data_IF_533591130890
#
_entry.id   IF_533591130890
#
_cell.length_a   1.000
_cell.length_b   1.000
_cell.length_c   1.000
_cell.angle_alpha   90.00
_cell.angle_beta   90.00
_cell.angle_gamma   90.00
#
_symmetry.space_group_name_H-M   'P 1'
#
loop_
_entity.id
_entity.type
_entity.pdbx_description
1 polymer ?
#
# COMPACT_ATOMS: atom_id res chain seq x y z
N UNK A 1 11.60 4.80 -6.46
CA UNK A 1 10.88 3.84 -5.50
C UNK A 1 11.45 2.41 -5.68
N UNK A 2 12.01 1.42 -4.77
CA UNK A 2 12.39 0.30 -5.02
C UNK A 2 11.80 -0.62 -6.72
N UNK A 3 13.06 -0.95 -6.78
CA UNK A 3 12.93 -1.71 -8.55
C UNK A 3 11.82 -2.93 -8.39
N UNK A 4 11.54 -3.22 -7.21
CA UNK A 4 10.47 -4.50 -7.10
C UNK A 4 9.00 -3.90 -7.06
N UNK A 5 9.13 -2.81 -6.29
CA UNK A 5 7.84 -2.15 -6.12
C UNK A 5 6.96 -1.77 -7.60
N UNK A 6 8.10 -1.23 -8.05
CA UNK A 6 7.81 -0.76 -9.15
C UNK A 6 7.13 -1.31 -10.45
N UNK A 7 8.02 -2.83 -10.49
CA UNK A 7 8.07 -3.69 -11.14
C UNK A 7 6.34 -4.34 -10.62
N UNK A 8 5.83 -4.76 -9.31
CA UNK A 8 4.75 -5.15 -8.99
C UNK A 8 3.69 -4.38 -9.26
N UNK A 9 3.79 -2.69 -8.89
CA UNK A 9 2.49 -2.16 -9.20
C UNK A 9 2.35 -1.71 -10.67
N UNK A 10 3.40 -1.88 -11.78
CA UNK A 10 3.44 -1.69 -13.45
C UNK A 10 2.60 -2.82 -13.79
N UNK A 11 2.54 -4.00 -13.05
CA UNK A 11 2.15 -5.81 -13.53
C UNK A 11 0.63 -6.01 -12.68
N UNK A 12 0.28 -4.77 -12.00
CA UNK A 12 -1.22 -5.32 -11.15
C UNK A 12 -2.30 -5.25 -12.44
N UNK A 13 -3.34 -6.38 -12.15
CA UNK A 13 -4.63 -5.94 -13.05
C UNK A 13 -5.42 -6.07 -12.37
N UNK A 14 -5.77 -6.10 -11.21
CA UNK A 14 -6.61 -5.57 -10.02
C UNK A 14 -6.26 -5.03 -8.69
N UNK A 15 -7.28 -4.41 -8.23
CA UNK A 15 -6.84 -3.17 -7.04
C UNK A 15 -6.81 -4.30 -6.04
N UNK A 16 -7.67 -5.07 -5.54
CA UNK A 16 -7.31 -6.21 -4.47
C UNK A 16 -5.64 -6.84 -4.16
N UNK A 17 -4.99 -6.90 -5.37
CA UNK A 17 -3.87 -7.24 -5.08
C UNK A 17 -2.65 -6.65 -5.05
N UNK A 18 -3.29 -5.17 -4.45
CA UNK A 18 -2.60 -4.16 -3.22
C UNK A 18 -3.46 -4.29 -2.28
N UNK A 19 -3.93 -5.49 -1.60
CA UNK A 19 -4.17 -5.93 -0.19
C UNK A 19 -3.12 -5.82 0.21
N UNK A 20 -2.70 -6.00 1.94
CA UNK A 20 -1.65 -6.55 2.75
C UNK A 20 -1.60 -7.73 2.35
N UNK A 21 -2.76 -8.93 2.13
CA UNK A 21 -2.59 -10.03 2.21
C UNK A 21 -2.36 -10.55 0.97
N UNK A 22 -2.71 -10.01 0.28
CA UNK A 22 -2.21 -10.23 -1.12
C UNK A 22 -0.94 -10.07 -1.90
N UNK A 23 -0.16 -9.16 -1.31
CA UNK A 23 1.07 -8.84 -1.75
C UNK A 23 2.23 -10.06 -2.41
N UNK A 24 3.43 -9.94 -3.00
CA UNK A 24 4.06 -11.05 -3.56
C UNK A 24 4.80 -10.86 -2.60
N UNK A 25 5.94 -12.07 -2.07
CA UNK A 25 6.48 -12.37 -1.05
C UNK A 25 7.88 -11.57 -1.22
N UNK A 26 8.60 -11.16 -2.10
CA UNK A 26 9.32 -10.37 -2.36
C UNK A 26 8.97 -8.85 -2.23
N UNK A 27 7.97 -8.44 -2.58
CA UNK A 27 7.26 -7.12 -2.40
C UNK A 27 7.64 -7.08 -0.71
N UNK A 28 7.00 -7.92 -0.35
CA UNK A 28 7.13 -8.01 1.55
C UNK A 28 8.08 -7.89 2.02
N UNK A 29 9.65 -8.53 1.58
CA UNK A 29 10.68 -8.65 1.75
C UNK A 29 11.27 -7.50 1.64
N UNK A 30 10.97 -6.98 0.58
CA UNK A 30 11.53 -5.13 0.21
C UNK A 30 11.07 -4.14 1.37
N UNK A 31 9.73 -4.63 1.71
CA UNK A 31 9.01 -3.79 2.48
C UNK A 31 9.46 -3.78 4.39
N UNK A 32 9.92 -4.72 4.89
CA UNK A 32 10.47 -5.21 5.77
C UNK A 32 11.77 -4.55 6.36
N UNK A 33 12.68 -4.67 5.09
CA UNK A 33 13.79 -4.10 5.31
C UNK A 33 14.09 -2.11 4.89
N UNK A 34 12.85 -2.00 5.21
CA UNK A 34 12.95 -0.68 4.41
C UNK A 34 13.11 0.09 6.03
N UNK A 35 13.55 1.41 6.19
CA UNK A 35 13.81 1.98 7.25
C UNK A 35 12.14 2.64 7.76
N UNK A 36 11.93 3.14 8.80
CA UNK A 36 10.40 2.96 9.45
C UNK A 36 9.81 4.29 8.64
N UNK A 37 10.24 4.83 8.17
CA UNK A 37 10.26 6.55 7.30
C UNK A 37 9.87 6.02 5.45
N UNK A 38 10.33 5.53 5.40
CA UNK A 38 10.36 4.78 4.12
C UNK A 38 8.93 4.15 3.58
N UNK A 39 8.92 3.10 5.11
CA UNK A 39 8.04 2.07 5.08
C UNK A 39 6.78 2.69 5.38
N UNK A 40 6.32 4.01 5.97
CA UNK A 40 5.50 4.45 6.10
C UNK A 40 4.96 5.08 4.70
N UNK A 41 5.73 5.92 4.14
CA UNK A 41 5.48 6.61 2.69
C UNK A 41 4.78 5.07 1.75
N UNK A 42 5.92 4.27 1.51
CA UNK A 42 5.01 2.90 0.71
C UNK A 42 3.31 2.42 1.58
N UNK A 43 3.58 1.88 2.70
CA UNK A 43 2.21 1.85 3.13
C UNK A 43 1.31 3.11 2.92
N UNK A 44 1.42 4.15 2.67
CA UNK A 44 0.80 5.20 2.28
C UNK A 44 0.43 5.41 1.32
N UNK A 45 0.84 5.27 -0.04
CA UNK A 45 1.09 5.18 -1.51
C UNK A 45 0.01 3.71 -1.77
N UNK A 46 0.61 2.95 -0.85
CA UNK A 46 -0.48 1.44 -1.44
C UNK A 46 -1.85 1.61 -0.61
N UNK A 47 -1.99 2.12 0.45
CA UNK A 47 -3.41 2.47 0.98
C UNK A 47 -3.72 3.51 0.31
N UNK A 48 -3.53 4.32 -0.63
CA UNK A 48 -3.90 5.83 -1.38
C UNK A 48 -4.28 4.95 -2.51
N UNK A 49 -4.24 4.27 -3.58
CA UNK A 49 -4.12 3.49 -4.07
C UNK A 49 -5.08 2.58 -4.09
N UNK A 50 -5.51 1.81 -2.83
CA UNK A 50 -6.23 1.04 -2.69
C UNK A 50 -7.79 1.87 -2.59
N UNK A 51 -7.77 2.66 -1.69
CA UNK A 51 -8.96 3.27 -1.53
C UNK A 51 -9.32 4.44 -2.68
N UNK A 52 -8.67 5.24 -3.43
CA UNK A 52 -8.46 6.29 -3.71
C UNK A 52 -8.91 6.36 -5.15
N UNK A 53 -9.80 5.39 -5.84
CA UNK A 53 -10.24 4.85 -7.09
C UNK A 53 -10.97 6.23 -7.41
N UNK A 54 -11.00 6.60 -8.41
CA UNK A 54 -11.79 7.93 -9.02
C UNK A 54 -13.35 6.64 -9.16
N UNK A 55 -14.37 7.14 -8.64
CA UNK A 55 -15.47 6.85 -9.40
C UNK A 55 -16.24 8.02 -10.32
N UNK A 56 -17.38 8.01 -10.75
CA UNK A 56 -17.97 9.24 -11.86
C UNK A 56 -18.56 9.89 -11.46
N UNK A 57 -18.73 9.93 -9.72
CA UNK A 57 -19.91 10.59 -8.83
C UNK A 57 -18.70 11.26 -7.84
N UNK A 58 -17.47 11.09 -7.37
CA UNK A 58 -16.86 11.56 -6.23
C UNK A 58 -15.05 11.48 -7.30
N UNK A 59 -14.63 13.25 -6.91
CA UNK A 59 -13.65 13.34 -6.93
C UNK A 59 -12.63 13.14 -5.96
N UNK A 60 -11.56 12.65 -6.24
CA UNK A 60 -10.59 11.84 -4.94
C UNK A 60 -10.42 12.80 -3.70
N UNK A 61 -10.82 12.76 -3.16
CA UNK A 61 -10.33 13.81 -1.84
C UNK A 61 -9.92 13.21 -0.46
N UNK A 62 -8.62 12.31 -0.27
CA UNK A 62 -8.67 11.94 1.35
C UNK A 62 -8.39 12.94 2.26
N UNK A 63 -8.61 13.17 3.56
CA UNK A 63 -7.83 14.16 3.99
C UNK A 63 -6.58 13.33 4.59
N UNK A 64 -5.46 14.20 5.51
CA UNK A 64 -4.27 13.73 6.27
C UNK A 64 -4.70 12.78 7.43
N UNK A 65 -5.61 13.24 7.74
CA UNK A 65 -5.89 12.04 9.07
C UNK A 65 -6.81 10.71 7.97
N UNK A 66 -7.50 10.69 7.56
CA UNK A 66 -8.15 9.71 6.17
C UNK A 66 -6.66 8.99 6.35
N UNK A 67 -5.62 9.61 5.31
CA UNK A 67 -4.00 8.92 5.23
C UNK A 67 -3.48 8.36 5.86
N UNK A 68 -3.33 8.94 6.91
CA UNK A 68 -3.07 8.23 8.10
C UNK A 68 -3.14 7.19 8.50
N UNK A 69 -4.62 7.08 8.90
CA UNK A 69 -5.48 6.22 9.30
C UNK A 69 -5.28 4.79 8.61
N UNK A 70 -5.32 4.91 7.06
CA UNK A 70 -5.25 4.06 6.34
C UNK A 70 -4.05 3.77 5.89
N UNK A 71 -3.15 4.06 6.57
CA UNK A 71 -1.43 3.63 6.40
C UNK A 71 -1.09 3.01 7.63
N UNK A 72 -2.11 3.49 8.97
CA UNK A 72 -1.89 2.36 9.79
C UNK A 72 -2.38 1.59 9.68
N UNK A 73 -3.67 1.22 9.42
CA UNK A 73 -4.87 -0.16 9.03
C UNK A 73 -3.57 -1.41 8.50
N UNK A 74 -3.10 -0.34 6.62
CA UNK A 74 -2.68 -1.02 5.93
C UNK A 74 -0.90 -2.06 6.98
N UNK A 75 -0.16 -0.77 7.74
CA UNK A 75 0.94 -1.69 8.11
C UNK A 75 0.21 -3.07 9.07
N UNK A 76 -0.72 -2.60 9.76
CA UNK A 76 -1.42 -3.70 11.07
C UNK A 76 -1.54 -4.90 9.82
N UNK A 77 -2.36 -4.64 8.69
CA UNK A 77 -2.61 -5.76 7.74
C UNK A 77 -1.36 -6.18 7.29
N UNK A 78 -0.13 -5.99 6.99
CA UNK A 78 1.15 -6.40 6.98
C UNK A 78 1.45 -6.77 8.16
N UNK A 79 1.73 -6.60 9.24
CA UNK A 79 1.82 -7.35 10.19
C UNK A 79 1.36 -8.87 10.81
N UNK A 80 0.62 -8.43 10.48
CA UNK A 80 -0.09 -10.24 10.26
C UNK A 80 -0.02 -11.00 9.31
N UNK A 81 1.01 -10.71 8.49
CA UNK A 81 1.53 -12.05 7.58
C UNK A 81 3.17 -12.43 8.30
N UNK A 82 3.44 -11.52 9.15
CA UNK A 82 5.14 -11.86 9.68
C UNK A 82 4.73 -12.92 11.15
N UNK A 83 3.59 -12.90 11.34
CA UNK A 83 3.31 -13.76 12.38
C UNK A 83 2.71 -15.42 12.08
#
# INVERSE_FOLDING_TARGET
MHPTLETFLANITALHQLEPKNLPNDVLEVMVHMSPEELYKTCTQLSVLLHNIPSQTAPITLSESEIASLAEAYLKGLLKRFR
#
